data_IF_085977332273
#
_entry.id   IF_085977332273
#
_cell.length_a   1.000
_cell.length_b   1.000
_cell.length_c   1.000
_cell.angle_alpha   90.00
_cell.angle_beta   90.00
_cell.angle_gamma   90.00
#
_symmetry.space_group_name_H-M   'P 1'
#
loop_
_entity.id
_entity.type
_entity.pdbx_description
1 polymer ?
#
# COMPACT_ATOMS: atom_id res chain seq x y z
N UNK A 1 -9.74 3.70 -19.07
CA UNK A 1 -9.42 3.74 -17.50
C UNK A 1 -9.44 5.52 -17.62
N UNK A 2 -9.11 6.24 -18.86
CA UNK A 2 -9.25 7.51 -18.67
C UNK A 2 -10.34 8.59 -18.06
N UNK A 3 -11.28 7.71 -18.80
CA UNK A 3 -12.78 8.41 -18.62
C UNK A 3 -13.31 7.91 -16.95
N UNK A 4 -13.08 7.00 -16.85
CA UNK A 4 -13.64 6.42 -15.19
C UNK A 4 -12.69 6.90 -14.20
N UNK A 5 -11.23 6.69 -14.42
CA UNK A 5 -10.50 7.13 -12.76
C UNK A 5 -9.93 8.43 -13.41
N UNK A 6 -9.51 9.50 -14.33
CA UNK A 6 -9.80 10.90 -14.32
C UNK A 6 -8.17 11.05 -14.31
N UNK A 7 -7.58 10.56 -13.07
CA UNK A 7 -6.52 10.50 -12.50
C UNK A 7 -6.22 9.70 -11.36
N UNK A 8 -4.61 9.60 -10.93
CA UNK A 8 -4.65 8.89 -9.82
C UNK A 8 -5.44 8.66 -9.08
N UNK A 9 -5.89 7.04 -8.62
CA UNK A 9 -6.64 6.58 -7.90
C UNK A 9 -6.39 6.63 -6.20
N UNK A 10 -5.38 6.95 -6.35
CA UNK A 10 -4.58 6.62 -4.71
C UNK A 10 -5.60 8.23 -3.84
N UNK A 11 -5.64 8.23 -2.32
CA UNK A 11 -6.30 8.67 -2.25
C UNK A 11 -5.81 10.38 -1.88
N UNK A 12 -6.25 11.18 -2.09
CA UNK A 12 -5.89 12.89 -2.46
C UNK A 12 -4.95 13.02 -3.46
N UNK A 13 -5.45 12.16 -4.00
CA UNK A 13 -3.84 11.96 -5.38
C UNK A 13 -4.63 13.00 -6.86
N UNK A 14 -4.66 14.05 -6.87
CA UNK A 14 -5.04 14.79 -8.35
C UNK A 14 -4.45 14.53 -9.55
N UNK A 15 -3.13 13.81 -10.06
CA UNK A 15 -1.92 13.62 -10.87
C UNK A 15 -3.04 13.42 -11.79
N UNK A 16 -2.91 14.17 -13.03
CA UNK A 16 -3.59 13.77 -14.54
C UNK A 16 -3.16 12.47 -15.07
N UNK A 17 -4.40 11.95 -15.58
CA UNK A 17 -4.52 10.60 -16.33
C UNK A 17 -3.31 10.20 -16.90
N UNK A 18 -2.78 11.69 -17.71
CA UNK A 18 -1.40 11.22 -18.35
C UNK A 18 0.20 11.38 -17.98
N UNK A 19 -0.58 11.02 -16.81
CA UNK A 19 0.99 11.31 -15.62
C UNK A 19 0.86 9.67 -14.93
N UNK A 20 0.17 8.51 -15.62
CA UNK A 20 -0.51 7.80 -14.93
C UNK A 20 -0.14 6.47 -15.72
N UNK A 21 -0.02 5.21 -14.82
CA UNK A 21 0.10 4.02 -15.47
C UNK A 21 -1.23 2.84 -15.07
N UNK A 22 -1.48 2.10 -16.07
CA UNK A 22 -2.52 1.15 -15.05
C UNK A 22 -1.95 0.09 -14.81
N UNK A 23 -2.19 0.07 -13.07
CA UNK A 23 -1.64 -1.08 -12.43
C UNK A 23 -2.86 -2.49 -12.07
N UNK A 24 -2.15 -3.50 -12.48
CA UNK A 24 -3.01 -5.12 -12.13
C UNK A 24 -3.27 -5.16 -10.64
N UNK A 25 -4.23 -5.38 -10.65
CA UNK A 25 -4.75 -5.77 -8.81
C UNK A 25 -4.27 -7.14 -8.62
N UNK A 26 -4.73 -8.14 -9.47
CA UNK A 26 -4.13 -9.16 -9.75
C UNK A 26 -3.09 -9.14 -10.83
N UNK A 27 -2.15 -9.74 -10.46
CA UNK A 27 -0.66 -9.76 -11.78
C UNK A 27 -1.08 -10.34 -12.97
N UNK A 28 -0.98 -10.27 -13.59
CA UNK A 28 -1.31 -10.66 -15.23
C UNK A 28 -0.25 -12.29 -15.10
N UNK A 29 1.06 -12.57 -14.04
CA UNK A 29 1.89 -13.70 -14.56
C UNK A 29 1.28 -14.68 -13.16
N UNK A 30 -0.43 -14.36 -12.70
CA UNK A 30 -0.82 -15.25 -11.96
C UNK A 30 -2.17 -15.27 -12.38
N UNK A 31 -2.35 -14.96 -13.85
CA UNK A 31 -3.71 -14.92 -14.67
C UNK A 31 -4.11 -14.01 -14.32
N UNK A 32 -4.31 -12.23 -14.01
CA UNK A 32 -5.09 -11.16 -14.26
C UNK A 32 -5.04 -10.82 -15.06
N UNK A 33 -6.86 -10.94 -15.93
CA UNK A 33 -6.98 -9.89 -17.17
C UNK A 33 -6.44 -8.15 -17.82
N UNK A 34 -6.07 -8.15 -18.44
CA UNK A 34 -6.48 -6.66 -18.96
C UNK A 34 -7.24 -6.86 -19.19
N UNK A 35 -8.22 -5.46 -18.48
CA UNK A 35 -9.66 -5.02 -18.34
C UNK A 35 -10.12 -4.26 -17.00
N UNK A 36 -10.92 -3.36 -17.10
CA UNK A 36 -11.26 -2.33 -16.33
C UNK A 36 -11.62 -2.79 -14.66
N UNK A 37 -12.22 -4.12 -14.55
CA UNK A 37 -12.22 -4.56 -13.20
C UNK A 37 -10.86 -5.25 -13.01
N UNK A 38 -9.60 -5.44 -13.14
CA UNK A 38 -8.32 -5.49 -13.00
C UNK A 38 -7.42 -4.35 -12.96
N UNK A 39 -7.83 -3.16 -13.68
CA UNK A 39 -6.97 -2.24 -13.62
C UNK A 39 -6.95 -1.07 -12.40
N UNK A 40 -6.61 -0.60 -12.08
CA UNK A 40 -6.60 0.98 -11.49
C UNK A 40 -5.38 2.06 -12.21
N UNK A 41 -5.59 3.30 -12.39
CA UNK A 41 -4.85 4.18 -12.70
C UNK A 41 -3.85 4.29 -11.39
N UNK A 42 -3.06 4.51 -12.25
CA UNK A 42 -1.97 5.26 -10.52
C UNK A 42 -0.55 6.45 -11.36
N UNK A 43 -0.41 7.47 -10.92
CA UNK A 43 0.82 7.63 -10.99
C UNK A 43 2.03 6.97 -10.63
N UNK A 44 3.12 7.41 -10.55
CA UNK A 44 4.94 6.78 -11.08
C UNK A 44 4.87 6.23 -9.31
N UNK A 45 4.81 7.51 -8.42
CA UNK A 45 4.49 7.46 -7.28
C UNK A 45 3.97 6.38 -6.56
N UNK A 46 2.57 6.19 -6.42
CA UNK A 46 1.65 5.21 -6.19
C UNK A 46 1.82 4.23 -6.58
N UNK A 47 2.00 4.01 -7.85
CA UNK A 47 2.46 2.62 -8.45
C UNK A 47 3.71 1.94 -7.84
N UNK A 48 4.19 2.74 -7.67
CA UNK A 48 5.96 1.98 -6.80
C UNK A 48 5.55 1.65 -5.58
N UNK A 49 4.45 2.67 -4.60
CA UNK A 49 4.43 2.40 -2.80
C UNK A 49 3.27 1.32 -2.73
N UNK A 50 2.44 0.71 -4.31
CA UNK A 50 1.70 -0.52 -4.12
C UNK A 50 2.92 -1.59 -4.28
N UNK A 51 3.31 -1.71 -5.10
CA UNK A 51 4.39 -2.98 -5.50
C UNK A 51 5.15 -2.54 -3.87
N UNK A 52 5.85 -1.91 -3.61
CA UNK A 52 6.58 -2.40 -1.77
C UNK A 52 5.93 -2.65 -1.01
N UNK A 53 4.60 -2.90 -1.09
CA UNK A 53 3.39 -3.02 -0.35
C UNK A 53 3.46 -1.75 0.82
N UNK A 54 3.50 -0.79 0.84
CA UNK A 54 3.07 0.07 1.94
C UNK A 54 1.22 0.21 1.28
N UNK A 55 1.35 -0.03 1.06
CA UNK A 55 -0.60 -0.26 0.13
C UNK A 55 -0.98 -1.56 -0.26
N UNK A 56 -2.30 -1.68 0.85
CA UNK A 56 -3.00 -2.91 -0.38
C UNK A 56 -4.48 -2.06 -1.06
N UNK A 57 -4.56 -3.08 -2.21
CA UNK A 57 -5.58 -2.29 -2.94
C UNK A 57 -6.69 -3.41 -2.72
N UNK A 58 -8.46 -2.71 -2.31
CA UNK A 58 -9.24 -3.71 -3.06
C UNK A 58 -10.20 -3.29 -3.80
N UNK A 59 -10.51 -4.20 -4.05
CA UNK A 59 -11.63 -4.34 -5.61
C UNK A 59 -13.09 -4.18 -4.62
N UNK A 60 -13.82 -3.08 -4.81
CA UNK A 60 -15.06 -3.13 -3.99
C UNK A 60 -16.23 -3.44 -5.45
N UNK A 61 -16.03 -3.76 -6.35
CA UNK A 61 -16.93 -4.09 -7.83
C UNK A 61 -17.37 -2.82 -8.65
N UNK A 62 -17.69 -2.88 -9.49
CA UNK A 62 -17.88 -1.90 -10.26
C UNK A 62 -16.77 -0.69 -10.55
N UNK A 63 -15.00 -1.62 -11.09
CA UNK A 63 -14.65 -0.04 -10.92
C UNK A 63 -14.22 0.81 -9.77
N UNK A 64 -14.69 0.66 -8.48
CA UNK A 64 -14.42 1.24 -6.82
C UNK A 64 -13.48 0.47 -6.81
N UNK A 65 -12.60 1.02 -5.99
CA UNK A 65 -10.98 0.51 -5.29
C UNK A 65 -11.05 1.04 -3.92
N UNK A 66 -10.40 0.24 -2.64
CA UNK A 66 -10.18 0.80 -1.73
C UNK A 66 -9.01 0.62 -1.21
N UNK A 67 -8.25 1.65 -0.85
CA UNK A 67 -6.84 1.76 -0.48
C UNK A 67 -6.50 1.36 1.21
N UNK A 68 -5.69 0.77 1.70
CA UNK A 68 -5.73 0.30 3.11
C UNK A 68 -4.24 0.90 2.81
N UNK A 69 -3.40 1.08 4.22
CA UNK A 69 -1.98 1.39 4.82
C UNK A 69 -2.02 -0.20 5.47
N UNK A 70 -0.50 -0.67 4.32
CA UNK A 70 -0.53 -1.66 4.92
C UNK A 70 0.67 -1.27 5.84
N UNK A 71 0.27 -1.18 7.45
CA UNK A 71 1.06 -1.32 8.53
C UNK A 71 2.24 -2.19 8.77
N UNK A 72 3.64 -2.40 8.30
CA UNK A 72 4.20 -3.24 8.88
C UNK A 72 4.16 -3.14 10.65
N UNK A 73 3.63 -4.26 11.02
CA UNK A 73 4.02 -4.17 12.46
C UNK A 73 5.09 -3.06 12.56
N UNK A 74 5.18 -2.17 14.34
CA UNK A 74 6.40 -2.05 14.37
C UNK A 74 7.51 -3.17 14.74
N UNK A 75 8.83 -2.84 14.21
CA UNK A 75 9.31 -4.47 14.18
C UNK A 75 10.01 -4.44 15.98
N UNK A 76 9.03 -5.32 16.57
CA UNK A 76 9.77 -5.36 17.52
C UNK A 76 11.40 -5.01 18.03
N UNK A 77 11.65 -4.33 18.86
CA UNK A 77 12.86 -4.23 19.26
C UNK A 77 13.26 -5.24 19.91
N UNK A 78 13.87 -6.52 19.99
CA UNK A 78 14.60 -7.01 20.60
C UNK A 78 15.48 -6.61 21.18
N UNK A 79 15.00 -6.12 22.69
CA UNK A 79 15.68 -5.52 23.73
C UNK A 79 16.82 -6.69 24.47
N UNK A 80 17.13 -6.99 23.94
CA UNK A 80 18.71 -7.86 24.16
C UNK A 80 19.50 -6.90 25.11
N UNK A 81 19.45 -5.67 25.12
CA UNK A 81 19.91 -4.70 26.11
C UNK A 81 19.85 -4.44 27.37
N UNK A 82 18.58 -5.32 27.80
CA UNK A 82 18.51 -4.84 29.27
C UNK A 82 18.46 -5.81 30.24
N UNK A 83 19.71 -6.22 30.08
CA UNK A 83 20.36 -7.14 31.41
C UNK A 83 21.48 -6.40 31.84
N UNK A 84 21.24 -5.27 32.50
CA UNK A 84 22.08 -4.22 33.54
C UNK A 84 21.77 -3.45 33.94
N UNK A 85 21.85 -3.39 35.38
CA UNK A 85 21.45 -1.99 36.28
C UNK A 85 19.96 -2.61 36.79
N UNK A 86 19.42 -3.23 37.74
CA UNK A 86 18.45 -3.45 38.48
C UNK A 86 18.81 -4.37 39.87
N UNK A 87 20.17 -4.24 40.04
CA UNK A 87 20.37 -4.84 41.74
C UNK A 87 21.18 -3.81 42.45
N UNK A 88 19.94 -3.27 43.07
CA UNK A 88 20.06 -2.11 44.31
C UNK A 88 19.10 -1.52 44.94
N UNK A 89 18.76 -1.71 45.83
CA UNK A 89 18.70 -1.52 46.93
C UNK A 89 16.71 -1.69 47.66
N UNK A 90 16.49 -3.15 48.36
CA UNK A 90 15.93 -2.83 49.34
C UNK A 90 16.50 -2.27 50.43
N UNK A 91 15.68 -1.38 51.41
CA UNK A 91 16.03 -1.09 52.94
C UNK A 91 14.83 -0.14 53.51
N UNK A 92 14.15 -0.37 53.91
CA UNK A 92 13.17 0.26 55.32
C UNK A 92 13.99 0.39 56.25
#
# INVERSE_FOLDING_TARGET
MTVRDKHCQAPGCDRPARWCDAHHLKPWYHGGRTDLNNLILLCRRHHRAVHQRTWRLHTLGGGKFRFELHRRPPRERTDSAQRASANGRSLA
#
